data_IF_431112975744
#
_entry.id   IF_431112975744
#
_cell.length_a   1.000
_cell.length_b   1.000
_cell.length_c   1.000
_cell.angle_alpha   90.00
_cell.angle_beta   90.00
_cell.angle_gamma   90.00
#
_symmetry.space_group_name_H-M   'P 1'
#
loop_
_entity.id
_entity.type
_entity.pdbx_description
1 polymer ?
#
# COMPACT_ATOMS: atom_id res chain seq x y z
N UNK A 1 -5.43 5.48 11.64
CA UNK A 1 -5.17 5.37 10.12
C UNK A 1 -4.42 4.08 9.49
N UNK A 2 -5.13 3.08 8.92
CA UNK A 2 -4.84 2.49 8.57
C UNK A 2 -4.58 1.83 6.90
N UNK A 3 -2.68 1.33 6.68
CA UNK A 3 -2.18 1.25 5.45
C UNK A 3 -2.80 -0.23 5.10
N UNK A 4 -3.39 -0.82 3.84
CA UNK A 4 -2.62 -2.13 4.05
C UNK A 4 -2.10 -2.10 2.06
N UNK A 5 -1.27 -2.82 2.34
CA UNK A 5 -0.34 -2.94 1.40
C UNK A 5 -0.21 -4.36 0.50
N UNK A 6 -0.94 -4.41 -0.03
CA UNK A 6 -1.34 -5.94 -1.26
C UNK A 6 0.24 -5.73 -2.15
N UNK A 7 0.65 -6.96 -2.56
CA UNK A 7 1.98 -6.58 -2.56
C UNK A 7 2.29 -8.52 -2.99
N UNK A 8 3.64 -8.92 -3.51
CA UNK A 8 4.21 -10.56 -3.38
C UNK A 8 5.27 -10.20 -3.38
N UNK A 9 5.79 -11.69 -2.70
CA UNK A 9 7.12 -11.74 -2.21
C UNK A 9 8.08 -11.58 -4.05
N UNK A 10 9.36 -10.86 -3.64
CA UNK A 10 10.37 -10.92 -4.93
C UNK A 10 9.90 -9.78 -5.41
N UNK A 11 9.26 -8.60 -4.45
CA UNK A 11 9.11 -7.48 -6.05
C UNK A 11 9.40 -6.37 -4.83
N UNK A 12 10.70 -5.47 -5.94
CA UNK A 12 10.81 -4.60 -5.02
C UNK A 12 10.26 -3.47 -4.86
N UNK A 13 9.64 -2.94 -5.34
CA UNK A 13 8.24 -2.23 -5.21
C UNK A 13 7.78 -2.30 -3.83
N UNK A 14 7.18 -3.44 -3.22
CA UNK A 14 6.37 -4.02 -2.34
C UNK A 14 7.08 -3.66 -1.24
N UNK A 15 8.39 -4.20 -1.17
CA UNK A 15 9.30 -3.91 -0.15
C UNK A 15 9.43 -1.99 0.18
N UNK A 16 9.86 -1.43 -0.84
CA UNK A 16 9.38 0.25 -0.43
C UNK A 16 8.52 0.54 -0.02
N UNK A 17 7.59 0.46 -0.27
CA UNK A 17 6.22 0.81 0.12
C UNK A 17 5.77 -0.27 1.38
N UNK A 18 6.10 -1.07 1.91
CA UNK A 18 6.43 -1.55 3.36
C UNK A 18 6.99 -0.86 4.04
N UNK A 19 8.77 -0.34 3.59
CA UNK A 19 9.24 0.43 4.59
C UNK A 19 9.06 1.78 4.47
N UNK A 20 8.19 2.43 3.52
CA UNK A 20 7.66 3.62 4.22
C UNK A 20 6.31 3.30 4.92
N UNK A 21 5.64 2.95 4.95
CA UNK A 21 4.30 2.47 5.81
C UNK A 21 5.17 1.98 7.41
N UNK A 22 6.35 1.65 7.36
CA UNK A 22 7.07 1.31 8.52
C UNK A 22 7.46 2.30 9.04
N UNK A 23 8.19 3.58 8.68
CA UNK A 23 8.45 4.44 8.57
C UNK A 23 7.08 5.62 9.30
N UNK A 24 6.54 5.59 8.68
CA UNK A 24 5.19 6.04 9.10
C UNK A 24 4.27 6.10 10.31
N UNK A 25 4.31 5.10 10.46
CA UNK A 25 3.96 3.82 12.13
C UNK A 25 4.78 4.54 12.85
N UNK A 26 6.53 4.22 12.80
CA UNK A 26 7.33 4.78 13.67
C UNK A 26 7.02 6.38 14.08
N UNK A 27 6.79 7.30 12.58
CA UNK A 27 6.65 8.95 13.29
C UNK A 27 5.12 9.00 13.52
N UNK A 28 4.38 8.12 13.70
CA UNK A 28 3.12 8.27 14.38
C UNK A 28 2.45 6.94 14.60
N UNK A 29 2.28 7.17 16.32
CA UNK A 29 1.58 6.11 16.55
C UNK A 29 -0.13 5.59 16.21
N UNK A 30 -0.60 6.86 15.32
CA UNK A 30 -1.94 6.45 14.98
C UNK A 30 -2.26 5.94 13.86
N UNK A 31 -0.57 5.83 12.80
CA UNK A 31 -0.88 4.97 11.92
C UNK A 31 0.20 3.87 12.10
N UNK A 32 -0.78 2.69 11.26
CA UNK A 32 -0.28 1.29 11.45
C UNK A 32 -0.89 0.99 9.87
N UNK A 33 -0.05 -0.40 9.66
CA UNK A 33 0.03 -0.87 8.24
C UNK A 33 -0.02 -2.50 8.16
N UNK A 34 -0.38 -2.94 7.31
CA UNK A 34 -0.69 -4.54 6.71
C UNK A 34 -0.45 -4.77 5.75
N UNK A 35 1.02 -5.71 5.41
CA UNK A 35 1.41 -6.49 4.27
C UNK A 35 0.54 -7.24 3.80
N UNK A 36 -0.11 -7.75 3.17
CA UNK A 36 -0.70 -9.07 2.23
C UNK A 36 -0.26 -9.28 1.04
N UNK A 37 0.20 -10.39 1.18
CA UNK A 37 0.74 -10.63 0.01
C UNK A 37 -1.07 -11.90 -1.07
N UNK A 38 -1.15 -11.26 -2.24
CA UNK A 38 -2.00 -11.54 -2.58
C UNK A 38 -1.95 -13.09 -3.69
N UNK A 39 -0.49 -13.96 -3.68
CA UNK A 39 -0.42 -15.03 -3.60
C UNK A 39 -0.55 -16.46 -3.09
N UNK A 40 -0.10 -15.60 -1.43
CA UNK A 40 -0.65 -16.24 -0.58
C UNK A 40 -2.07 -16.49 -0.23
N UNK A 41 -2.23 -15.54 -0.35
CA UNK A 41 -3.99 -15.11 -0.18
C UNK A 41 -5.28 -15.57 -1.20
N UNK A 42 -4.27 -15.80 -2.46
CA UNK A 42 -4.92 -15.95 -3.82
C UNK A 42 -5.64 -15.19 -4.16
N UNK A 43 -5.55 -14.09 -3.73
CA UNK A 43 -6.19 -12.62 -4.59
C UNK A 43 -5.80 -12.81 -5.83
N UNK A 44 -6.46 -12.57 -6.92
CA UNK A 44 -6.09 -12.55 -8.41
C UNK A 44 -6.12 -11.02 -8.55
N UNK A 45 -5.17 -10.72 -9.88
CA UNK A 45 -5.61 -9.36 -10.02
C UNK A 45 -6.81 -8.40 -10.75
N UNK A 46 -7.41 -9.45 -10.85
CA UNK A 46 -8.90 -9.49 -11.36
C UNK A 46 -9.74 -8.79 -10.20
N UNK A 47 -9.62 -9.62 -9.08
CA UNK A 47 -10.15 -9.21 -7.90
C UNK A 47 -9.73 -7.95 -7.07
N UNK A 48 -8.59 -7.69 -7.25
CA UNK A 48 -7.92 -6.54 -6.73
C UNK A 48 -8.50 -5.38 -7.96
N UNK A 49 -8.50 -5.64 -9.35
CA UNK A 49 -8.86 -4.48 -10.24
C UNK A 49 -11.09 -4.40 -9.97
N UNK A 50 -11.03 -5.15 -9.80
CA UNK A 50 -12.64 -5.37 -9.14
C UNK A 50 -13.28 -4.55 -7.64
N UNK A 51 -12.22 -4.57 -6.55
CA UNK A 51 -12.19 -4.05 -5.41
C UNK A 51 -11.78 -2.39 -5.80
N UNK A 52 -10.85 -2.22 -6.77
CA UNK A 52 -10.57 -0.73 -7.02
C UNK A 52 -11.72 0.38 -8.03
N UNK A 53 -12.23 -0.76 -8.36
CA UNK A 53 -12.67 -0.19 -9.57
C UNK A 53 -11.90 0.22 -10.56
N UNK A 54 -10.78 0.32 -10.85
CA UNK A 54 -9.74 0.31 -11.95
C UNK A 54 -8.78 -0.84 -12.25
N UNK A 55 -8.47 -0.64 -13.84
CA UNK A 55 -7.33 -1.97 -14.22
C UNK A 55 -6.54 -1.72 -13.20
N UNK A 56 -5.99 -2.59 -12.43
CA UNK A 56 -4.66 -3.04 -11.72
C UNK A 56 -4.18 -4.32 -12.53
N UNK A 57 -3.09 -3.64 -12.95
CA UNK A 57 -1.97 -4.24 -14.37
C UNK A 57 -1.00 -5.26 -13.13
N UNK A 58 -0.76 -3.91 -12.01
CA UNK A 58 0.99 -3.51 -11.53
C UNK A 58 0.85 -4.02 -9.70
N UNK A 59 1.68 -4.17 -9.31
CA UNK A 59 1.81 -4.52 -7.88
C UNK A 59 2.78 -3.86 -7.46
N UNK A 60 3.34 -2.77 -6.19
CA UNK A 60 2.64 -3.07 -4.76
C UNK A 60 0.76 -2.11 -5.37
N UNK A 61 -0.34 -2.44 -4.50
CA UNK A 61 -1.35 -1.52 -4.59
C UNK A 61 -1.30 -1.08 -2.84
N UNK A 62 -1.71 -0.15 -2.71
CA UNK A 62 -1.51 0.46 -1.24
C UNK A 62 -3.22 0.99 -1.13
N UNK A 63 -3.52 0.56 0.12
CA UNK A 63 -5.23 1.26 0.38
C UNK A 63 -4.74 1.50 2.11
N UNK A 64 -5.42 2.78 2.07
CA UNK A 64 -5.78 3.37 3.63
C UNK A 64 -7.18 3.41 3.60
N UNK A 65 -7.67 3.08 4.89
CA UNK A 65 -8.77 3.25 5.52
C UNK A 65 -9.92 2.55 4.48
N UNK A 66 -9.91 1.83 3.33
CA UNK A 66 -10.78 0.95 2.74
C UNK A 66 -10.82 2.30 1.09
N UNK A 67 -9.90 3.51 1.16
CA UNK A 67 -9.95 4.11 0.20
C UNK A 67 -8.38 3.44 -0.62
N UNK A 68 -8.62 3.15 -1.99
CA UNK A 68 -7.18 2.32 -2.95
C UNK A 68 -6.99 3.92 -3.15
N UNK A 69 -5.28 3.77 -2.46
CA UNK A 69 -4.34 5.28 -2.98
C UNK A 69 -3.64 4.83 -4.46
N UNK A 70 -3.42 4.07 -4.52
CA UNK A 70 -2.38 3.42 -5.63
C UNK A 70 -1.13 2.62 -6.05
N UNK A 71 -0.45 2.65 -6.32
CA UNK A 71 0.69 2.15 -6.39
C UNK A 71 1.95 2.79 -5.57
N UNK A 72 3.23 2.20 -5.01
CA UNK A 72 4.04 2.72 -4.26
C UNK A 72 4.36 4.36 -4.69
N UNK A 73 4.61 4.79 -5.95
CA UNK A 73 4.43 6.09 -6.04
C UNK A 73 3.34 7.02 -5.21
N UNK A 74 1.63 6.30 -5.92
CA UNK A 74 1.03 7.00 -5.48
C UNK A 74 0.76 7.43 -3.57
N UNK A 75 1.79 6.21 -3.42
CA UNK A 75 1.72 6.28 -1.49
C UNK A 75 2.83 7.19 -1.05
N UNK A 76 3.74 7.55 -2.14
CA UNK A 76 5.14 8.30 -1.76
C UNK A 76 4.58 10.01 -1.56
N UNK A 77 3.46 9.46 -2.61
CA UNK A 77 2.87 10.99 -3.03
C UNK A 77 2.17 11.28 -2.23
N UNK A 78 1.19 10.65 -1.43
CA UNK A 78 -0.10 10.42 -0.50
C UNK A 78 0.59 11.14 1.03
N UNK A 79 1.57 10.08 1.25
CA UNK A 79 2.56 9.80 2.06
C UNK A 79 2.82 11.46 2.63
N UNK A 80 3.50 12.29 1.64
CA UNK A 80 4.01 13.08 1.61
C UNK A 80 3.55 14.47 1.99
N UNK A 81 2.06 14.73 1.25
CA UNK A 81 1.14 15.63 1.24
C UNK A 81 0.43 15.34 2.53
N UNK A 82 0.11 14.39 2.33
CA UNK A 82 -1.12 13.80 3.88
C UNK A 82 -0.77 13.65 5.20
N UNK A 83 0.75 12.79 5.45
CA UNK A 83 1.21 12.29 6.33
C UNK A 83 2.68 13.08 6.94
N UNK A 84 2.85 14.18 6.23
CA UNK A 84 4.16 14.79 6.73
C UNK A 84 5.53 14.08 6.64
N UNK A 85 5.83 13.12 5.99
CA UNK A 85 6.76 12.21 5.96
C UNK A 85 7.96 13.03 6.11
N UNK A 86 8.62 14.20 5.87
CA UNK A 86 9.34 15.53 6.18
C UNK A 86 9.68 16.57 7.15
N UNK A 87 8.85 16.09 7.83
CA UNK A 87 8.66 17.29 9.48
C UNK A 87 9.85 16.93 10.15
#
# INVERSE_FOLDING_TARGET
>A
MFAVIFGRLGCPYCVRAKALAEKLTEQRDDFKYRYVDIHAEGITKNDLSNTVGKPVETVPQIFLDERHIGGCTDFEAYAKENLSLFQ
#
